data_IF_074225523508
#
_entry.id   IF_074225523508
#
_cell.length_a   1.000
_cell.length_b   1.000
_cell.length_c   1.000
_cell.angle_alpha   90.00
_cell.angle_beta   90.00
_cell.angle_gamma   90.00
#
_symmetry.space_group_name_H-M   'P 1'
#
loop_
_entity.id
_entity.type
_entity.pdbx_description
1 polymer ?
#
# COMPACT_ATOMS: atom_id res chain seq x y z
N UNK A 1 8.23 -23.61 -8.56
CA UNK A 1 8.46 -22.60 -7.18
C UNK A 1 7.82 -21.15 -8.15
N UNK A 2 6.74 -20.55 -7.77
CA UNK A 2 5.94 -19.56 -8.59
C UNK A 2 6.01 -18.91 -7.42
N UNK A 3 6.06 -17.39 -8.27
CA UNK A 3 5.18 -16.41 -7.44
C UNK A 3 3.79 -15.76 -7.96
N UNK A 4 3.25 -15.64 -6.69
CA UNK A 4 1.75 -15.56 -7.42
C UNK A 4 1.29 -14.22 -5.55
N UNK A 5 0.14 -13.64 -5.85
CA UNK A 5 -0.60 -12.83 -5.15
C UNK A 5 -1.22 -13.30 -3.72
N UNK A 6 -0.67 -13.41 -2.81
CA UNK A 6 -1.37 -14.29 -1.30
C UNK A 6 -2.04 -13.39 -0.94
N UNK A 7 -3.35 -13.70 -1.04
CA UNK A 7 -4.60 -12.84 -0.48
C UNK A 7 -4.51 -12.60 1.11
N UNK A 8 -3.57 -13.23 2.00
CA UNK A 8 -3.37 -13.13 3.26
C UNK A 8 -2.29 -12.45 3.43
N UNK A 9 -0.99 -12.82 2.70
CA UNK A 9 0.30 -11.67 3.28
C UNK A 9 -0.14 -10.67 2.52
N UNK A 10 -1.11 -10.36 1.85
CA UNK A 10 -1.18 -8.95 0.63
C UNK A 10 -0.09 -8.82 -0.16
N UNK A 11 0.99 -9.91 -1.05
CA UNK A 11 2.04 -9.37 -1.03
C UNK A 11 2.09 -10.47 -2.36
N UNK A 12 3.18 -10.39 -3.39
CA UNK A 12 3.61 -10.99 -4.56
C UNK A 12 4.60 -11.72 -3.72
N UNK A 13 4.86 -13.20 -3.99
CA UNK A 13 5.40 -13.79 -2.94
C UNK A 13 5.56 -15.24 -3.78
N UNK A 14 6.58 -16.16 -3.12
CA UNK A 14 6.90 -17.41 -3.52
C UNK A 14 6.10 -18.44 -3.04
N UNK A 15 5.64 -19.10 -4.18
CA UNK A 15 4.35 -20.24 -3.66
C UNK A 15 4.60 -21.35 -4.38
N UNK A 16 4.93 -22.87 -3.31
CA UNK A 16 4.60 -24.14 -4.00
C UNK A 16 3.45 -24.38 -4.89
N UNK A 17 3.67 -24.86 -5.72
CA UNK A 17 2.33 -25.40 -6.39
C UNK A 17 1.84 -26.97 -5.73
N UNK A 18 0.90 -26.58 -5.70
CA UNK A 18 -0.09 -28.22 -4.83
C UNK A 18 -1.02 -28.62 -5.77
N UNK A 19 -1.56 -28.14 -7.20
CA UNK A 19 -2.66 -28.53 -7.95
C UNK A 19 -2.60 -27.85 -9.15
N UNK A 20 -2.09 -29.13 -10.58
CA UNK A 20 -1.76 -28.79 -11.85
C UNK A 20 -3.14 -29.86 -12.33
N UNK A 21 -3.81 -28.97 -13.58
CA UNK A 21 -4.78 -29.77 -14.49
C UNK A 21 -4.36 -29.83 -15.65
N UNK A 22 -3.43 -30.54 -16.53
CA UNK A 22 -2.44 -30.86 -17.34
C UNK A 22 -1.45 -29.86 -17.35
N UNK A 23 -1.10 -28.88 -17.94
CA UNK A 23 -0.20 -28.35 -18.11
C UNK A 23 -0.50 -26.95 -17.33
N UNK A 24 -1.63 -26.30 -16.64
CA UNK A 24 -1.71 -25.19 -15.83
C UNK A 24 -1.73 -25.93 -14.50
N UNK A 25 -0.84 -24.49 -13.75
CA UNK A 25 -1.59 -24.63 -11.82
C UNK A 25 -2.82 -24.11 -11.89
N UNK A 26 -3.01 -24.57 -11.22
CA UNK A 26 -4.55 -23.79 -10.42
C UNK A 26 -4.45 -23.85 -9.27
N UNK A 27 -3.72 -24.37 -8.11
CA UNK A 27 -3.43 -24.49 -7.00
C UNK A 27 -1.93 -24.00 -6.36
N UNK A 28 -1.94 -23.20 -5.32
CA UNK A 28 -0.82 -22.56 -4.95
C UNK A 28 -0.57 -22.55 -3.04
N UNK A 29 0.52 -22.88 -2.81
CA UNK A 29 0.45 -22.36 -1.42
C UNK A 29 1.67 -21.57 -1.05
N UNK A 30 1.24 -20.48 -0.19
CA UNK A 30 2.02 -19.70 0.27
C UNK A 30 2.84 -19.95 0.94
N UNK A 31 4.56 -19.89 0.92
CA UNK A 31 5.59 -20.34 1.65
C UNK A 31 5.59 -19.29 2.84
N UNK A 32 5.12 -18.07 3.00
CA UNK A 32 5.23 -17.50 4.33
C UNK A 32 4.18 -17.57 5.12
N UNK A 33 2.70 -17.80 4.91
CA UNK A 33 1.27 -17.81 5.28
C UNK A 33 0.69 -19.52 5.43
N UNK A 34 1.58 -20.25 4.70
CA UNK A 34 1.36 -21.90 4.32
C UNK A 34 -0.20 -21.65 3.96
N UNK A 35 -0.74 -20.96 3.38
CA UNK A 35 -2.53 -20.65 2.95
C UNK A 35 -2.28 -21.24 1.41
N UNK A 36 -3.06 -22.03 1.02
CA UNK A 36 -3.69 -22.35 -0.14
C UNK A 36 -4.26 -21.76 -0.87
N UNK A 37 -4.32 -21.33 -2.29
CA UNK A 37 -5.37 -20.53 -2.72
C UNK A 37 -5.49 -20.90 -4.54
N UNK A 38 -5.88 -20.25 -5.28
CA UNK A 38 -5.86 -20.31 -6.64
C UNK A 38 -4.77 -19.62 -7.30
N UNK A 39 -4.58 -20.24 -8.16
CA UNK A 39 -3.43 -19.35 -8.90
C UNK A 39 -3.84 -18.14 -9.01
N UNK A 40 -2.84 -16.98 -9.59
CA UNK A 40 -3.78 -15.71 -9.94
C UNK A 40 -3.06 -15.33 -11.09
N UNK A 41 -1.80 -16.07 -11.29
CA UNK A 41 -1.22 -15.47 -12.36
C UNK A 41 -0.01 -14.46 -12.10
N UNK A 42 0.41 -14.54 -10.76
CA UNK A 42 1.21 -12.98 -10.23
C UNK A 42 -0.03 -11.33 -9.97
N UNK A 43 -0.92 -12.04 -10.90
CA UNK A 43 -1.86 -10.73 -10.84
C UNK A 43 -1.92 -9.98 -9.31
N UNK A 44 -1.52 -8.75 -9.34
CA UNK A 44 -2.13 -7.92 -8.31
C UNK A 44 -3.82 -7.48 -8.09
N UNK A 45 -4.36 -7.59 -7.28
CA UNK A 45 -5.89 -7.19 -7.58
C UNK A 45 -6.03 -5.81 -7.91
N UNK A 46 -7.31 -5.65 -8.90
CA UNK A 46 -7.44 -4.31 -9.23
C UNK A 46 -7.35 -3.26 -8.15
N UNK A 47 -7.12 -1.85 -8.73
CA UNK A 47 -7.08 -1.20 -7.72
C UNK A 47 -8.47 -0.66 -7.79
N UNK A 48 -9.23 -0.27 -6.35
CA UNK A 48 -10.66 -0.03 -6.16
C UNK A 48 -10.33 1.65 -5.62
N UNK A 49 -9.54 2.32 -6.32
CA UNK A 49 -9.75 3.69 -6.25
C UNK A 49 -10.33 4.02 -7.45
N UNK A 50 -10.00 4.25 -8.69
CA UNK A 50 -11.12 4.25 -9.82
C UNK A 50 -12.53 3.84 -9.59
N UNK A 51 -12.87 2.80 -8.33
CA UNK A 51 -14.36 2.02 -8.35
C UNK A 51 -15.09 3.08 -7.41
N UNK A 52 -14.25 3.34 -6.21
CA UNK A 52 -14.34 4.34 -5.73
C UNK A 52 -14.92 5.77 -5.86
N UNK A 53 -13.62 6.59 -6.42
CA UNK A 53 -14.58 7.58 -7.04
C UNK A 53 -15.55 8.05 -7.93
N UNK A 54 -16.30 6.86 -8.52
CA UNK A 54 -17.18 7.05 -9.36
C UNK A 54 -18.60 7.24 -8.41
N UNK A 55 -18.61 5.56 -7.71
CA UNK A 55 -19.87 6.07 -6.72
C UNK A 55 -19.56 6.84 -5.58
N UNK A 56 -18.61 7.91 -5.03
CA UNK A 56 -18.73 9.11 -4.45
C UNK A 56 -19.30 9.93 -5.48
N UNK A 57 -18.74 10.63 -6.92
CA UNK A 57 -19.40 11.10 -7.68
C UNK A 57 -21.15 10.71 -8.03
N UNK A 58 -21.39 9.97 -7.99
CA UNK A 58 -22.84 9.03 -8.05
C UNK A 58 -23.92 9.83 -6.79
N UNK A 59 -23.14 9.08 -5.84
CA UNK A 59 -24.04 9.94 -4.68
C UNK A 59 -24.16 11.19 -4.53
N UNK A 60 -22.71 12.07 -4.72
CA UNK A 60 -22.64 13.30 -4.56
C UNK A 60 -24.26 13.95 -5.79
N UNK A 61 -24.12 13.45 -6.60
CA UNK A 61 -24.92 13.72 -7.59
C UNK A 61 -26.92 13.64 -7.38
N UNK A 62 -26.74 12.88 -6.30
CA UNK A 62 -28.17 12.36 -5.47
C UNK A 62 -28.20 13.25 -3.98
N UNK A 63 -27.48 14.35 -3.80
CA UNK A 63 -27.52 15.15 -2.56
C UNK A 63 -28.08 16.20 -3.05
N UNK A 64 -29.09 16.72 -3.28
CA UNK A 64 -30.17 18.21 -3.56
C UNK A 64 -29.34 18.67 -2.32
N UNK A 65 -28.57 19.74 -2.57
CA UNK A 65 -27.97 20.97 -1.79
C UNK A 65 -28.29 20.50 -0.22
N UNK A 66 -26.69 20.42 -0.01
CA UNK A 66 -25.94 20.50 1.30
C UNK A 66 -26.39 22.02 1.83
N UNK A 67 -27.49 22.00 2.70
CA UNK A 67 -27.69 23.33 3.64
C UNK A 67 -26.36 23.74 3.74
N UNK A 68 -26.34 25.19 3.71
CA UNK A 68 -24.95 26.07 4.07
C UNK A 68 -24.31 25.98 5.80
N UNK A 69 -23.61 25.03 5.76
CA UNK A 69 -23.05 24.56 7.05
C UNK A 69 -23.18 25.80 8.27
N UNK A 70 -23.63 25.94 9.24
CA UNK A 70 -23.79 27.14 9.89
C UNK A 70 -22.34 27.53 10.41
N UNK A 71 -22.00 28.95 10.19
CA UNK A 71 -21.54 29.68 10.32
C UNK A 71 -20.21 29.17 11.15
N UNK A 72 -19.03 28.51 10.88
CA UNK A 72 -18.11 28.17 11.56
C UNK A 72 -17.41 28.62 12.72
N UNK A 73 -17.76 28.82 13.61
CA UNK A 73 -16.89 29.02 15.16
C UNK A 73 -15.65 28.46 14.78
N UNK A 74 -14.55 29.58 14.76
CA UNK A 74 -13.21 29.42 14.63
C UNK A 74 -13.12 28.34 15.41
N UNK A 75 -12.01 27.42 14.81
CA UNK A 75 -11.52 25.70 15.40
C UNK A 75 -10.38 26.54 16.46
N UNK A 76 -11.01 25.80 18.24
CA UNK A 76 -10.33 25.76 19.14
C UNK A 76 -8.82 24.97 18.38
N UNK A 77 -7.17 25.68 18.79
CA UNK A 77 -6.02 25.59 18.63
C UNK A 77 -6.43 23.82 19.29
N UNK A 78 -6.22 22.68 18.04
CA UNK A 78 -6.56 21.37 18.67
C UNK A 78 -4.85 21.00 19.53
N UNK A 79 -4.48 20.52 20.59
CA UNK A 79 -3.35 20.53 20.69
C UNK A 79 -2.87 19.27 19.78
N UNK A 80 -1.54 19.78 19.22
CA UNK A 80 -0.60 19.17 18.30
C UNK A 80 -0.17 17.83 19.02
N UNK A 81 -0.22 16.76 19.17
CA UNK A 81 0.34 15.60 19.48
C UNK A 81 1.45 15.55 19.30
N UNK A 82 2.71 15.67 20.45
CA UNK A 82 3.03 14.93 20.21
C UNK A 82 3.94 13.69 20.34
N UNK A 83 3.19 13.16 18.87
CA UNK A 83 3.94 11.43 18.63
C UNK A 83 5.01 11.74 17.86
N UNK A 84 6.16 10.82 18.99
CA UNK A 84 7.68 10.61 18.52
C UNK A 84 7.78 10.45 17.59
N UNK A 85 8.71 11.13 16.65
CA UNK A 85 9.38 10.18 15.91
C UNK A 85 10.16 9.58 16.11
N UNK A 86 9.67 8.17 15.85
CA UNK A 86 9.91 6.79 15.99
C UNK A 86 10.96 6.65 14.71
N UNK A 87 10.68 6.72 13.98
CA UNK A 87 11.53 6.27 12.37
C UNK A 87 12.26 7.58 11.41
N UNK A 88 13.37 7.83 12.60
CA UNK A 88 14.86 8.33 11.72
C UNK A 88 15.83 7.30 11.85
N UNK A 89 15.85 6.26 11.50
CA UNK A 89 16.64 5.03 11.23
C UNK A 89 17.88 6.39 9.87
N UNK A 90 18.96 5.74 10.75
CA UNK A 90 20.26 6.55 10.62
C UNK A 90 20.17 6.70 9.12
N UNK A 91 20.53 7.53 8.39
CA UNK A 91 21.50 7.59 7.15
C UNK A 91 22.69 8.71 7.19
N UNK A 92 24.06 7.73 8.17
CA UNK A 92 24.87 8.57 8.18
C UNK A 92 25.57 7.54 7.93
N UNK A 93 25.63 7.26 6.52
CA UNK A 93 26.97 6.97 6.03
C UNK A 93 26.98 7.84 4.79
N UNK A 94 28.17 8.39 4.83
CA UNK A 94 28.88 8.76 3.85
C UNK A 94 29.03 10.54 3.22
N UNK A 95 29.47 11.54 4.04
CA UNK A 95 29.76 12.77 4.03
C UNK A 95 30.98 12.77 3.90
N UNK A 96 31.83 12.58 2.95
CA UNK A 96 33.25 13.04 2.61
C UNK A 96 33.14 14.51 3.01
N UNK A 97 34.00 15.35 3.53
CA UNK A 97 34.48 16.19 3.11
C UNK A 97 35.99 16.61 4.10
N UNK A 98 37.27 15.35 3.34
CA UNK A 98 38.34 16.14 3.98
C UNK A 98 38.98 17.02 2.88
N UNK A 99 39.31 18.13 3.28
CA UNK A 99 39.71 19.36 2.53
C UNK A 99 41.10 18.97 1.88
N UNK A 100 40.93 19.00 0.18
CA UNK A 100 42.44 18.53 0.03
C UNK A 100 43.23 19.75 -0.10
N UNK A 101 44.67 19.83 -0.68
CA UNK A 101 45.67 20.84 -0.40
C UNK A 101 45.28 21.62 -1.83
N UNK A 102 45.35 22.72 -1.64
CA UNK A 102 45.56 24.16 -2.68
C UNK A 102 46.43 23.61 -3.58
N UNK A 103 46.28 23.39 -4.82
CA UNK A 103 47.88 23.15 -6.02
C UNK A 103 48.34 25.06 -6.46
N UNK A 104 49.87 25.04 -6.20
CA UNK A 104 50.37 26.22 -6.34
C UNK A 104 51.83 25.67 -6.86
#
# INVERSE_FOLDING_TARGET
>A
MVDDYCSRCRLIMNHGVVGMVGDEVKKVRCNTCLWEHQFRHGQLPASRKKARSKLFEEVLKGIPGSAEPPAAEPPAPQPQSAHRRLYTIHRAIGKTSGKGPKKT
#
